data_IF_281395511957
#
_entry.id   IF_281395511957
#
_cell.length_a   1.000
_cell.length_b   1.000
_cell.length_c   1.000
_cell.angle_alpha   90.00
_cell.angle_beta   90.00
_cell.angle_gamma   90.00
#
_symmetry.space_group_name_H-M   'P 1'
#
loop_
_entity.id
_entity.type
_entity.pdbx_description
1 polymer ?
#
# COMPACT_ATOMS: atom_id res chain seq x y z
N UNK A 1 13.80 9.46 -8.67
CA UNK A 1 13.65 8.59 -8.15
C UNK A 1 12.33 8.09 -7.75
N UNK A 2 11.69 7.60 -8.71
CA UNK A 2 9.85 7.63 -8.17
C UNK A 2 9.60 6.08 -6.76
N UNK A 3 9.33 6.89 -6.02
CA UNK A 3 9.23 6.51 -4.88
C UNK A 3 8.28 5.99 -4.26
N UNK A 4 7.24 4.89 -5.26
CA UNK A 4 6.30 3.85 -5.59
C UNK A 4 6.57 2.51 -4.44
N UNK A 5 7.98 2.27 -4.14
CA UNK A 5 8.20 1.22 -3.66
C UNK A 5 7.98 0.82 -2.28
N UNK A 6 7.73 1.52 -1.30
CA UNK A 6 7.34 1.34 -0.02
C UNK A 6 5.94 1.34 0.24
N UNK A 7 5.33 1.51 -0.55
CA UNK A 7 3.73 1.20 -0.49
C UNK A 7 3.06 0.20 -1.12
N UNK A 8 4.08 -0.22 -2.11
CA UNK A 8 3.77 -1.47 -2.41
C UNK A 8 3.96 -2.83 -1.39
N UNK A 9 5.07 -2.35 -0.77
CA UNK A 9 5.19 -3.54 0.30
C UNK A 9 4.20 -3.52 1.62
N UNK A 10 3.85 -2.57 1.90
CA UNK A 10 2.69 -2.37 3.00
C UNK A 10 1.67 -2.77 1.97
N UNK A 11 1.41 -3.42 1.03
CA UNK A 11 -0.21 -3.97 0.67
C UNK A 11 0.17 -5.22 0.92
N UNK A 12 1.56 -5.72 0.66
CA UNK A 12 2.08 -7.23 0.65
C UNK A 12 1.81 -7.97 2.43
N UNK A 13 2.50 -6.17 3.29
CA UNK A 13 2.45 -6.74 4.63
C UNK A 13 0.83 -6.77 5.01
N UNK A 14 -0.01 -6.22 4.01
CA UNK A 14 -1.34 -6.43 4.79
C UNK A 14 -2.20 -7.49 4.21
N UNK A 15 -1.99 -8.28 2.74
CA UNK A 15 -2.37 -9.32 2.59
C UNK A 15 -1.44 -10.85 3.37
N UNK A 16 -0.48 -10.32 4.08
CA UNK A 16 -0.08 -11.56 4.59
C UNK A 16 -0.25 -11.46 5.93
N UNK A 17 -0.82 -10.03 6.67
CA UNK A 17 -1.09 -9.84 8.00
C UNK A 17 -2.25 -8.95 8.10
N UNK A 18 -3.44 -9.98 7.48
CA UNK A 18 -4.95 -8.83 7.85
C UNK A 18 -5.02 -8.49 9.32
N UNK A 19 -4.56 -9.71 10.01
CA UNK A 19 -5.01 -9.48 11.08
C UNK A 19 -4.63 -7.91 11.72
N UNK A 20 -3.25 -7.57 11.52
CA UNK A 20 -2.72 -5.99 11.82
C UNK A 20 -3.51 -4.87 11.52
N UNK A 21 -3.79 -4.14 12.41
CA UNK A 21 -4.39 -2.64 12.04
C UNK A 21 -3.50 -2.42 10.53
N UNK A 22 -4.34 -1.68 9.60
CA UNK A 22 -3.93 -0.92 8.86
C UNK A 22 -2.63 -0.23 8.93
N UNK A 23 -2.90 1.07 10.08
CA UNK A 23 -1.92 1.75 10.61
C UNK A 23 -0.86 1.86 10.95
N UNK A 24 -0.40 -0.13 11.29
CA UNK A 24 0.15 -0.01 11.88
C UNK A 24 1.71 -0.77 10.65
N UNK A 25 0.98 -1.17 9.46
CA UNK A 25 1.89 -1.64 8.55
C UNK A 25 2.61 -0.56 8.04
N UNK A 26 2.64 0.68 7.57
CA UNK A 26 3.39 1.35 7.24
C UNK A 26 4.86 1.91 8.25
N UNK A 27 4.56 1.45 9.66
CA UNK A 27 5.72 1.63 10.86
C UNK A 27 6.17 0.48 10.57
N UNK A 28 5.51 -1.13 10.22
CA UNK A 28 6.24 -1.83 10.23
C UNK A 28 7.28 -2.67 9.07
N UNK A 29 6.73 -1.69 7.80
CA UNK A 29 7.38 -2.02 6.69
C UNK A 29 9.29 -0.80 6.90
N UNK A 30 8.80 0.21 7.12
CA UNK A 30 9.85 1.14 7.64
C UNK A 30 10.57 0.85 8.91
N UNK A 31 10.29 -0.18 9.39
CA UNK A 31 11.11 -0.46 10.62
C UNK A 31 12.09 -1.61 9.96
N UNK A 32 11.52 -2.69 8.97
CA UNK A 32 12.08 -4.06 8.35
C UNK A 32 13.12 -3.59 7.15
N UNK A 33 12.52 -2.63 6.69
CA UNK A 33 13.54 -2.03 5.42
C UNK A 33 14.52 -1.47 6.30
N UNK A 34 14.72 -0.15 7.21
CA UNK A 34 15.55 0.15 8.00
C UNK A 34 16.75 -0.82 8.28
N UNK A 35 15.93 -1.76 9.09
CA UNK A 35 17.12 -3.08 10.30
C UNK A 35 17.58 -3.74 8.77
N UNK A 36 16.79 -3.77 7.89
CA UNK A 36 17.80 -4.96 7.00
C UNK A 36 19.04 -4.46 6.08
N UNK A 37 18.97 -3.37 5.79
CA UNK A 37 19.57 -2.18 5.68
C UNK A 37 20.72 -1.95 6.92
N UNK A 38 21.04 -1.85 7.81
CA UNK A 38 21.51 -1.80 8.99
C UNK A 38 22.41 -2.98 9.49
N UNK A 39 21.76 -3.95 9.43
CA UNK A 39 22.21 -5.58 9.39
C UNK A 39 23.41 -5.84 8.22
N UNK A 40 22.88 -5.04 7.45
CA UNK A 40 24.31 -5.29 5.87
C UNK A 40 24.95 -4.87 6.28
N UNK A 41 24.86 -2.89 6.58
CA UNK A 41 26.22 -2.32 7.00
C UNK A 41 26.93 -2.78 8.30
N UNK A 42 26.54 -3.13 9.08
CA UNK A 42 26.80 -3.66 10.83
C UNK A 42 27.68 -5.13 10.32
N UNK A 43 27.12 -5.91 9.59
CA UNK A 43 27.94 -6.73 8.61
C UNK A 43 29.44 -6.79 8.22
N UNK A 44 29.68 -5.45 7.53
CA UNK A 44 30.59 -4.91 6.48
C UNK A 44 31.51 -3.85 7.09
N UNK A 45 30.91 -3.60 8.52
CA UNK A 45 31.39 -2.86 9.31
C UNK A 45 32.92 -3.61 10.54
N UNK A 46 31.86 -5.46 10.34
CA UNK A 46 32.28 -6.61 10.93
C UNK A 46 32.30 -5.85 12.84
N UNK A 47 30.73 -5.24 12.98
CA UNK A 47 31.34 -4.96 14.85
C UNK A 47 30.39 -5.65 15.42
N UNK A 48 30.63 -6.36 16.26
CA UNK A 48 29.80 -8.01 17.37
C UNK A 48 29.64 -9.06 15.57
N UNK A 49 30.31 -8.72 14.76
CA UNK A 49 30.43 -10.07 13.83
C UNK A 49 29.43 -11.24 14.28
N UNK A 50 29.78 -12.01 14.81
CA UNK A 50 29.10 -13.26 15.76
C UNK A 50 27.90 -12.98 15.74
N UNK A 51 27.58 -11.93 16.61
CA UNK A 51 25.94 -11.46 16.83
C UNK A 51 25.21 -10.95 15.78
N UNK A 52 26.17 -10.47 15.09
CA UNK A 52 25.22 -9.71 13.69
C UNK A 52 24.65 -10.96 13.19
N UNK A 53 25.67 -11.56 13.01
CA UNK A 53 25.56 -12.74 12.10
C UNK A 53 24.61 -13.95 12.73
N UNK A 54 24.18 -14.15 13.52
CA UNK A 54 23.28 -15.46 14.38
C UNK A 54 22.55 -14.51 14.27
N UNK A 55 21.68 -13.00 14.16
CA UNK A 55 20.51 -12.20 14.30
C UNK A 55 20.17 -12.14 12.76
N UNK A 56 21.24 -12.04 11.61
CA UNK A 56 20.87 -12.36 9.91
C UNK A 56 20.56 -14.01 10.08
N UNK A 57 21.20 -14.81 10.35
CA UNK A 57 20.69 -15.98 10.12
C UNK A 57 19.18 -16.49 10.70
N UNK A 58 18.80 -15.70 11.78
CA UNK A 58 17.32 -15.82 12.23
C UNK A 58 16.75 -15.27 11.21
N UNK A 59 16.82 -14.11 10.67
CA UNK A 59 15.83 -13.28 9.87
C UNK A 59 16.33 -13.81 8.47
N UNK A 60 17.22 -14.47 8.33
CA UNK A 60 17.05 -15.09 7.11
C UNK A 60 16.13 -15.98 6.87
N UNK A 61 15.84 -17.08 8.16
CA UNK A 61 15.29 -17.98 8.40
C UNK A 61 13.36 -17.40 8.10
N UNK A 62 13.30 -16.80 8.92
CA UNK A 62 12.21 -15.97 8.97
C UNK A 62 11.74 -15.55 7.45
N UNK A 63 12.32 -14.98 6.60
CA UNK A 63 12.11 -14.35 5.09
C UNK A 63 11.73 -15.65 4.19
N UNK A 64 12.84 -16.64 4.95
CA UNK A 64 12.32 -17.92 3.59
C UNK A 64 11.19 -18.13 4.33
N UNK A 65 10.55 -18.27 5.38
CA UNK A 65 9.36 -19.00 5.51
C UNK A 65 8.22 -18.18 4.79
N UNK A 66 8.66 -16.81 5.15
CA UNK A 66 7.59 -16.05 4.13
C UNK A 66 7.42 -15.69 3.10
N UNK A 67 8.31 -16.33 2.48
CA UNK A 67 8.61 -16.51 0.94
C UNK A 67 8.26 -18.10 0.75
N UNK A 68 8.25 -18.87 1.30
CA UNK A 68 7.42 -19.99 1.11
C UNK A 68 6.19 -19.79 1.02
N UNK A 69 5.51 -18.92 1.87
CA UNK A 69 4.15 -18.72 2.45
C UNK A 69 3.66 -18.30 1.32
N UNK A 70 4.06 -17.47 0.71
CA UNK A 70 4.00 -16.56 -0.23
C UNK A 70 3.50 -17.37 -1.97
N UNK A 71 4.39 -18.32 -2.07
CA UNK A 71 4.36 -18.82 -2.70
C UNK A 71 3.68 -20.05 -3.03
N UNK A 72 3.07 -20.71 -1.85
CA UNK A 72 2.20 -21.86 -1.69
C UNK A 72 1.15 -21.15 -2.08
N UNK A 73 0.63 -19.45 -1.40
CA UNK A 73 -0.41 -18.63 -1.52
C UNK A 73 -0.70 -17.69 -3.12
N UNK A 74 0.27 -18.41 -4.10
CA UNK A 74 0.13 -18.18 -5.33
C UNK A 74 0.61 -16.59 -5.14
N UNK A 75 0.92 -15.83 -4.65
CA UNK A 75 1.25 -14.27 -4.45
C UNK A 75 2.95 -14.08 -5.37
N UNK A 76 2.40 -13.35 -7.14
CA UNK A 76 3.32 -13.63 -7.72
C UNK A 76 4.46 -12.47 -7.40
N UNK A 77 4.60 -11.53 -6.69
CA UNK A 77 5.74 -10.96 -6.18
C UNK A 77 5.76 -10.78 -4.88
N UNK A 78 6.61 -10.38 -4.36
CA UNK A 78 7.27 -10.49 -2.62
C UNK A 78 7.30 -8.66 -2.21
N UNK A 79 7.23 -7.83 -3.08
CA UNK A 79 7.32 -6.27 -2.98
C UNK A 79 8.18 -6.08 -2.26
N UNK A 80 9.03 -6.16 -1.25
CA UNK A 80 10.41 -5.93 -0.74
C UNK A 80 11.10 -5.06 -1.26
N UNK A 81 11.30 -4.42 -2.88
CA UNK A 81 11.97 -4.00 -3.49
C UNK A 81 11.12 -2.80 -3.93
N UNK A 82 9.81 -2.97 -3.92
CA UNK A 82 8.69 -2.17 -4.83
C UNK A 82 8.37 -2.34 -6.11
N UNK A 83 8.58 -1.55 -6.63
CA UNK A 83 8.30 -1.19 -8.87
C UNK A 83 9.28 -1.16 -8.93
N UNK A 84 10.88 -1.29 -7.99
CA UNK A 84 12.18 -0.90 -8.90
C UNK A 84 12.72 -2.51 -9.63
N UNK A 85 11.99 -3.35 -9.03
CA UNK A 85 12.63 -4.82 -9.02
C UNK A 85 11.67 -5.83 -8.87
N UNK A 86 10.49 -6.49 -9.36
CA UNK A 86 9.68 -7.64 -9.47
C UNK A 86 10.47 -8.61 -9.41
N UNK A 87 10.59 -9.26 -8.19
CA UNK A 87 11.71 -10.44 -7.89
C UNK A 87 9.88 -11.95 -7.53
N UNK A 88 9.94 -12.59 -8.93
CA UNK A 88 9.40 -13.52 -8.16
C UNK A 88 9.93 -14.31 -6.76
N UNK A 89 8.78 -14.93 -6.29
CA UNK A 89 9.03 -15.39 -5.01
C UNK A 89 10.23 -16.69 -4.87
N UNK A 90 10.09 -17.83 -6.14
CA UNK A 90 11.15 -18.47 -6.16
C UNK A 90 12.93 -17.76 -5.84
N UNK A 91 12.98 -16.99 -7.11
CA UNK A 91 13.98 -16.15 -6.72
C UNK A 91 14.69 -15.66 -5.62
N UNK A 92 13.31 -14.99 -4.83
CA UNK A 92 13.97 -14.88 -3.48
C UNK A 92 14.19 -15.75 -2.59
N UNK A 93 13.28 -16.68 -2.80
CA UNK A 93 13.82 -17.63 -1.69
C UNK A 93 15.09 -18.70 -2.01
N UNK A 94 15.63 -18.53 -3.85
CA UNK A 94 16.93 -18.88 -3.64
C UNK A 94 18.04 -17.86 -3.13
N UNK A 95 18.04 -17.13 -3.62
CA UNK A 95 18.70 -15.80 -3.10
C UNK A 95 19.14 -16.08 -1.60
N UNK A 96 17.70 -15.98 -0.64
CA UNK A 96 17.98 -15.71 0.17
C UNK A 96 18.22 -17.15 1.18
N UNK A 97 18.23 -17.96 0.46
CA UNK A 97 18.90 -19.89 0.99
C UNK A 97 20.27 -19.33 0.49
N UNK A 98 20.69 -19.03 -0.31
CA UNK A 98 22.48 -18.64 -1.18
C UNK A 98 22.91 -17.73 0.32
N UNK A 99 22.17 -16.94 0.64
CA UNK A 99 22.89 -15.73 1.67
C UNK A 99 22.81 -16.69 3.23
N UNK A 100 21.93 -17.99 3.74
CA UNK A 100 21.90 -18.40 4.24
C UNK A 100 23.43 -19.20 4.72
N UNK A 101 23.18 -20.02 3.32
CA UNK A 101 24.62 -20.71 3.03
C UNK A 101 26.29 -19.74 3.65
N UNK A 102 25.76 -18.94 2.89
CA UNK A 102 27.23 -17.84 3.31
C UNK A 102 27.20 -17.23 4.55
N UNK A 103 25.60 -16.80 5.30
CA UNK A 103 26.08 -16.78 6.76
C UNK A 103 26.89 -17.77 7.83
N UNK A 104 25.92 -19.57 7.24
CA UNK A 104 26.76 -20.41 7.93
C UNK A 104 28.40 -20.39 7.91
N UNK A 105 28.66 -20.24 7.12
CA UNK A 105 30.18 -19.81 6.39
C UNK A 105 30.94 -18.94 6.75
N UNK A 106 30.09 -17.74 7.38
CA UNK A 106 31.41 -16.86 7.89
C UNK A 106 30.40 -17.22 9.25
N UNK A 107 29.49 -17.64 10.08
CA UNK A 107 29.76 -18.06 11.62
C UNK A 107 30.83 -18.71 11.52
N UNK A 108 31.09 -19.80 10.92
CA UNK A 108 32.06 -21.21 11.21
C UNK A 108 33.62 -20.23 11.07
N UNK A 109 33.88 -19.42 10.21
CA UNK A 109 34.93 -18.45 9.87
C UNK A 109 35.32 -17.40 10.72
N UNK A 110 34.15 -16.90 11.62
CA UNK A 110 34.53 -15.73 12.13
C UNK A 110 35.42 -15.56 13.94
N UNK A 111 36.37 -15.23 13.35
CA UNK A 111 36.80 -14.62 14.38
C UNK A 111 36.66 -13.55 15.32
N UNK A 112 36.65 -13.80 16.85
CA UNK A 112 36.60 -12.21 17.19
C UNK A 112 37.26 -10.89 16.98
N UNK A 113 36.61 -10.32 16.80
CA UNK A 113 37.73 -8.91 16.30
C UNK A 113 37.75 -8.28 17.60
N UNK A 114 39.04 -7.40 18.00
CA UNK A 114 39.39 -6.83 19.33
C UNK A 114 37.84 -5.60 19.53
N UNK A 115 37.44 -5.12 20.20
CA UNK A 115 36.56 -4.42 20.85
C UNK A 115 37.31 -3.33 21.22
N UNK A 116 37.36 -2.23 20.52
CA UNK A 116 37.77 -0.82 20.46
C UNK A 116 36.44 -0.28 20.89
N UNK A 117 36.70 0.95 22.15
CA UNK A 117 35.86 1.67 22.59
C UNK A 117 34.93 2.64 22.27
N UNK A 118 35.98 3.18 20.72
CA UNK A 118 35.94 4.39 19.89
C UNK A 118 34.68 3.56 18.54
N UNK A 119 35.59 1.85 17.77
CA UNK A 119 34.30 1.62 16.86
C UNK A 119 32.94 1.43 17.50
N UNK A 120 32.77 1.50 18.86
CA UNK A 120 31.14 1.06 19.37
C UNK A 120 30.20 2.32 19.57
N UNK A 121 30.82 3.85 19.75
CA UNK A 121 30.26 5.03 19.77
C UNK A 121 29.87 5.33 17.89
N UNK A 122 30.44 5.30 17.26
CA UNK A 122 30.43 5.24 16.01
C UNK A 122 29.31 4.34 15.05
N UNK A 123 29.21 3.66 15.36
CA UNK A 123 28.53 2.57 15.02
C UNK A 123 27.07 2.78 15.37
N UNK A 124 26.91 2.86 17.06
CA UNK A 124 26.06 3.34 17.36
C UNK A 124 24.86 4.54 16.30
N UNK A 125 26.02 6.07 16.51
CA UNK A 125 25.34 6.99 16.09
C UNK A 125 25.03 6.61 14.40
N UNK A 126 25.84 5.68 13.47
CA UNK A 126 25.39 5.08 12.53
C UNK A 126 24.05 4.46 12.56
N UNK A 127 24.01 3.69 13.44
CA UNK A 127 22.26 2.73 13.53
C UNK A 127 21.19 3.36 13.80
N UNK A 128 21.48 4.77 14.66
CA UNK A 128 20.58 5.40 14.98
C UNK A 128 20.28 6.53 13.67
N UNK A 129 21.42 6.93 12.97
CA UNK A 129 21.46 7.80 11.71
C UNK A 129 20.63 6.84 10.97
N UNK A 130 20.69 5.97 10.42
CA UNK A 130 20.05 5.30 9.78
C UNK A 130 18.85 4.73 9.84
N UNK A 131 18.50 4.20 11.31
CA UNK A 131 17.25 3.88 11.42
C UNK A 131 16.05 5.18 11.21
N UNK A 132 16.72 6.24 11.44
CA UNK A 132 16.08 7.51 11.49
C UNK A 132 16.07 8.34 10.35
N UNK A 133 16.83 7.79 9.28
CA UNK A 133 16.62 8.36 7.97
C UNK A 133 15.55 7.78 7.11
N UNK A 134 14.82 6.26 7.14
CA UNK A 134 13.76 6.26 6.84
C UNK A 134 12.48 6.56 6.70
N UNK A 135 12.50 7.44 8.05
CA UNK A 135 11.07 7.81 9.29
C UNK A 135 11.62 9.20 8.76
N UNK A 136 12.66 10.17 8.57
CA UNK A 136 12.53 11.60 7.76
C UNK A 136 12.38 11.78 6.79
N UNK A 137 12.56 10.65 5.60
CA UNK A 137 12.55 10.52 4.18
C UNK A 137 10.73 10.22 3.49
N UNK A 138 10.62 9.69 4.19
CA UNK A 138 8.81 9.44 4.33
C UNK A 138 8.70 9.32 6.03
N UNK A 139 8.14 10.40 6.37
CA UNK A 139 6.98 10.43 7.58
C UNK A 139 6.14 9.41 8.21
N UNK A 140 5.93 8.83 9.10
CA UNK A 140 4.97 7.98 9.38
C UNK A 140 3.85 8.77 9.80
N UNK A 141 3.03 9.13 9.08
CA UNK A 141 1.52 9.92 9.56
C UNK A 141 0.69 8.59 10.01
N UNK A 142 0.59 8.54 11.12
CA UNK A 142 -0.68 7.86 12.22
C UNK A 142 -1.84 8.45 12.15
N UNK A 143 -2.60 8.48 10.57
CA UNK A 143 -3.53 9.22 9.90
C UNK A 143 -4.75 9.06 11.42
N UNK A 144 -4.46 9.73 12.14
CA UNK A 144 -5.90 10.34 12.91
C UNK A 144 -6.93 10.75 12.11
N UNK A 145 -7.78 10.22 11.35
CA UNK A 145 -8.79 10.40 10.26
C UNK A 145 -8.97 11.91 10.21
N UNK A 146 -7.59 12.60 9.36
CA UNK A 146 -8.09 14.11 8.60
C UNK A 146 -8.67 13.65 7.49
N UNK A 147 -8.99 12.54 6.60
CA UNK A 147 -10.03 12.94 5.66
C UNK A 147 -11.13 12.05 5.47
N UNK A 148 -11.68 11.48 6.83
CA UNK A 148 -13.02 11.58 6.91
C UNK A 148 -13.87 12.70 7.17
N UNK A 149 -14.21 12.89 6.40
CA UNK A 149 -15.46 14.32 6.31
C UNK A 149 -16.44 13.49 6.96
N UNK A 150 -16.92 12.95 8.21
CA UNK A 150 -18.55 12.49 8.32
C UNK A 150 -19.61 13.71 8.56
N UNK A 151 -19.33 14.88 7.29
CA UNK A 151 -20.39 15.04 6.67
C UNK A 151 -20.90 14.54 6.12
N UNK A 152 -22.12 14.04 5.84
CA UNK A 152 -22.54 13.57 4.47
C UNK A 152 -23.43 14.94 4.23
N UNK A 153 -22.65 15.10 2.94
CA UNK A 153 -23.13 15.98 1.81
C UNK A 153 -24.23 15.18 0.18
N UNK A 154 -25.25 15.82 0.30
CA UNK A 154 -26.01 15.46 -1.35
C UNK A 154 -24.43 15.52 -2.37
N UNK A 155 -24.59 14.38 -2.76
CA UNK A 155 -23.58 14.34 -3.74
C UNK A 155 -24.35 15.21 -5.17
N UNK A 156 -23.33 15.68 -5.97
CA UNK A 156 -24.09 16.60 -7.17
C UNK A 156 -24.12 15.68 -8.40
N UNK A 157 -25.18 14.63 -8.43
CA UNK A 157 -25.52 14.12 -9.34
C UNK A 157 -26.19 14.33 -10.35
N UNK A 158 -26.46 15.65 -10.48
CA UNK A 158 -27.29 16.01 -11.31
C UNK A 158 -26.32 16.67 -12.65
N UNK A 159 -25.32 16.84 -11.80
CA UNK A 159 -24.52 17.97 -13.11
C UNK A 159 -23.32 17.08 -14.03
N UNK A 160 -23.86 15.43 -13.95
CA UNK A 160 -22.93 14.97 -15.23
C UNK A 160 -23.73 14.09 -15.79
N UNK A 161 -24.23 14.26 -16.92
CA UNK A 161 -25.37 14.15 -17.59
C UNK A 161 -25.19 12.60 -18.01
N UNK A 162 -23.75 11.80 -18.38
CA UNK A 162 -23.21 11.13 -18.16
C UNK A 162 -23.44 9.99 -17.30
N UNK A 163 -24.39 9.65 -16.54
CA UNK A 163 -24.55 8.95 -15.34
C UNK A 163 -25.39 7.45 -15.41
N UNK A 164 -26.26 8.16 -16.53
CA UNK A 164 -27.00 6.84 -16.91
C UNK A 164 -25.83 5.58 -17.97
N UNK A 165 -24.68 5.60 -17.79
CA UNK A 165 -24.17 4.81 -18.51
C UNK A 165 -23.28 3.93 -17.43
N UNK A 166 -23.02 4.67 -16.41
CA UNK A 166 -22.50 3.72 -14.93
C UNK A 166 -23.25 3.02 -14.34
N UNK A 167 -23.54 1.66 -14.36
CA UNK A 167 -23.74 0.44 -13.59
C UNK A 167 -24.27 1.16 -11.79
N UNK A 168 -24.81 1.89 -11.60
CA UNK A 168 -25.40 2.44 -10.32
C UNK A 168 -26.67 2.19 -10.11
N UNK A 169 -26.70 1.43 -9.00
CA UNK A 169 -27.79 0.99 -7.86
C UNK A 169 -28.21 1.68 -6.72
N UNK A 170 -29.13 2.45 -7.26
CA UNK A 170 -29.20 3.68 -5.62
C UNK A 170 -29.24 2.96 -4.52
N UNK A 171 -29.71 1.94 -4.45
CA UNK A 171 -30.35 0.85 -3.33
C UNK A 171 -28.64 0.35 -2.38
N UNK A 172 -27.56 0.18 -3.36
CA UNK A 172 -26.16 -0.66 -3.07
C UNK A 172 -25.36 0.54 -2.36
N UNK A 173 -24.55 1.09 -2.31
CA UNK A 173 -22.83 1.66 -2.04
C UNK A 173 -22.13 1.27 -3.52
N UNK A 174 -21.83 2.40 -3.57
CA UNK A 174 -21.01 2.53 -5.06
C UNK A 174 -19.84 3.27 -5.05
N UNK A 175 -18.63 3.32 -5.52
CA UNK A 175 -17.52 4.12 -5.46
C UNK A 175 -17.09 5.05 -6.90
N UNK A 176 -17.22 6.49 -6.82
CA UNK A 176 -16.75 6.61 -7.98
C UNK A 176 -15.69 7.67 -7.97
N UNK A 177 -14.59 7.14 -8.48
CA UNK A 177 -13.34 8.15 -8.96
C UNK A 177 -12.98 8.84 -9.84
N UNK A 178 -12.71 10.23 -9.13
CA UNK A 178 -11.98 10.91 -10.35
C UNK A 178 -10.84 11.14 -10.63
N UNK A 179 -10.18 10.93 -12.09
CA UNK A 179 -8.98 10.43 -12.34
C UNK A 179 -8.69 10.90 -13.64
N UNK A 180 -6.83 11.81 -13.84
CA UNK A 180 -6.45 12.05 -15.35
C UNK A 180 -5.80 10.93 -15.60
N UNK A 181 -6.04 10.90 -17.02
CA UNK A 181 -4.76 10.36 -17.70
C UNK A 181 -3.15 10.70 -17.74
N UNK A 182 -2.85 12.23 -17.66
CA UNK A 182 -1.79 13.21 -17.23
C UNK A 182 -1.19 13.28 -16.27
N UNK A 183 -1.84 12.56 -15.17
CA UNK A 183 -1.74 12.61 -13.61
C UNK A 183 -0.70 11.59 -12.78
N UNK A 184 0.56 12.00 -12.41
CA UNK A 184 1.41 11.05 -11.97
C UNK A 184 0.38 10.32 -10.50
N UNK A 185 -0.07 11.22 -9.36
CA UNK A 185 -0.85 10.64 -8.34
C UNK A 185 -2.26 9.86 -8.85
N UNK A 186 -2.90 9.84 -9.81
CA UNK A 186 -4.04 9.03 -10.30
C UNK A 186 -3.34 7.49 -11.04
N UNK A 187 -2.01 7.56 -11.32
CA UNK A 187 -1.82 6.55 -12.03
C UNK A 187 -1.44 5.24 -10.52
N UNK A 188 -0.70 6.26 -9.36
CA UNK A 188 -0.65 5.57 -8.28
C UNK A 188 -2.52 4.96 -7.35
N UNK A 189 -2.89 6.01 -7.72
CA UNK A 189 -4.48 5.46 -7.02
C UNK A 189 -4.37 4.28 -7.99
N UNK A 190 -4.93 4.45 -9.21
CA UNK A 190 -5.21 3.03 -10.29
C UNK A 190 -4.60 1.98 -10.17
N UNK A 191 -3.40 1.90 -9.68
CA UNK A 191 -2.54 0.60 -9.52
C UNK A 191 -2.95 0.20 -7.99
N UNK A 192 -2.94 1.29 -7.15
CA UNK A 192 -3.43 0.69 -5.34
C UNK A 192 -4.91 0.03 -5.48
N UNK A 193 -6.34 0.57 -6.32
CA UNK A 193 -7.08 0.25 -6.48
C UNK A 193 -7.70 -1.04 -6.88
N UNK A 194 -6.65 -1.31 -7.83
CA UNK A 194 -6.31 -2.76 -8.54
C UNK A 194 -6.33 -3.88 -7.54
N UNK A 195 -5.10 -3.49 -6.76
CA UNK A 195 -4.90 -4.45 -5.42
C UNK A 195 -6.08 -4.64 -4.62
N UNK A 196 -6.43 -3.41 -4.08
CA UNK A 196 -7.43 -3.66 -3.29
C UNK A 196 -9.15 -4.11 -3.61
N UNK A 197 -9.79 -4.00 -4.72
CA UNK A 197 -10.18 -5.41 -5.32
C UNK A 197 -10.17 -6.42 -4.81
N UNK A 198 -8.54 -7.17 -4.88
CA UNK A 198 -8.29 -8.47 -4.49
C UNK A 198 -8.20 -8.59 -3.54
N UNK A 199 -7.62 -8.01 -2.75
CA UNK A 199 -7.06 -7.81 -1.10
C UNK A 199 -8.45 -7.79 -0.18
N UNK A 200 -9.74 -6.97 -0.34
CA UNK A 200 -11.02 -6.77 -0.31
C UNK A 200 -12.25 -6.51 -1.19
N UNK A 201 -13.36 -7.28 -0.60
CA UNK A 201 -14.33 -7.11 -1.76
C UNK A 201 -15.06 -5.49 -1.66
N UNK A 202 -14.74 -5.19 -2.60
CA UNK A 202 -14.87 -3.69 -2.65
C UNK A 202 -16.45 -3.19 -3.10
N UNK A 203 -16.94 -2.24 -2.97
CA UNK A 203 -18.42 -1.75 -3.69
C UNK A 203 -18.18 -1.68 -5.41
N UNK A 204 -19.09 -1.84 -6.45
CA UNK A 204 -18.75 -1.24 -7.65
C UNK A 204 -18.04 -0.08 -8.10
N UNK A 205 -16.93 -0.18 -8.67
CA UNK A 205 -16.02 1.07 -8.86
C UNK A 205 -16.47 1.81 -10.11
N UNK A 206 -16.70 2.75 -10.13
CA UNK A 206 -16.60 3.39 -11.51
C UNK A 206 -15.74 4.57 -11.61
N UNK A 207 -15.55 4.45 -12.59
CA UNK A 207 -14.21 5.70 -12.79
C UNK A 207 -15.05 7.67 -13.62
N UNK A 208 -14.87 8.38 -13.46
CA UNK A 208 -14.40 9.40 -14.23
C UNK A 208 -13.43 10.24 -14.51
N UNK A 209 -12.79 9.86 -16.14
CA UNK A 209 -11.77 10.08 -16.63
C UNK A 209 -11.25 11.37 -17.23
N UNK A 210 -10.70 12.54 -17.10
CA UNK A 210 -10.26 13.24 -17.48
C UNK A 210 -9.47 13.15 -18.51
N UNK A 211 -10.01 13.25 -20.29
CA UNK A 211 -9.74 13.28 -20.95
C UNK A 211 -9.96 12.06 -22.26
N UNK A 212 -9.57 11.38 -23.57
CA UNK A 212 -10.27 10.25 -24.11
C UNK A 212 -10.02 9.21 -23.69
N UNK A 213 -11.00 8.36 -23.63
CA UNK A 213 -10.96 6.62 -24.09
C UNK A 213 -9.70 6.34 -24.28
N UNK A 214 -9.25 6.53 -25.74
CA UNK A 214 -7.94 5.85 -26.03
C UNK A 214 -6.77 6.24 -24.88
N UNK A 215 -6.60 7.44 -24.38
CA UNK A 215 -5.61 7.85 -23.61
C UNK A 215 -5.80 6.85 -22.01
N UNK A 216 -6.69 6.81 -22.30
CA UNK A 216 -7.21 6.06 -20.78
C UNK A 216 -7.06 4.35 -20.65
N UNK A 217 -7.73 3.56 -22.02
CA UNK A 217 -7.16 2.52 -22.36
C UNK A 217 -5.73 2.16 -22.32
N UNK A 218 -4.58 2.94 -23.41
CA UNK A 218 -3.15 3.12 -22.97
C UNK A 218 -2.67 3.41 -21.96
N UNK A 219 -3.34 4.40 -20.79
CA UNK A 219 -2.99 4.34 -19.34
C UNK A 219 -3.15 2.60 -18.71
N UNK A 220 -4.37 1.97 -18.97
CA UNK A 220 -4.86 0.94 -17.94
C UNK A 220 -3.69 0.12 -18.62
N UNK A 221 -3.47 -0.28 -20.14
CA UNK A 221 -2.09 -1.22 -20.76
C UNK A 221 -1.17 -1.06 -19.91
N UNK A 222 -0.65 0.47 -20.00
CA UNK A 222 1.07 0.51 -19.56
C UNK A 222 0.82 0.01 -17.98
N UNK A 223 -0.30 0.12 -17.48
CA UNK A 223 -0.20 0.37 -15.75
C UNK A 223 -0.45 -1.04 -15.16
N UNK A 224 -0.86 -2.11 -16.37
CA UNK A 224 -1.12 -3.62 -16.43
C UNK A 224 -2.08 -3.57 -15.32
N UNK A 225 -3.11 -3.59 -15.32
CA UNK A 225 -4.11 -3.34 -14.19
C UNK A 225 -4.82 -4.56 -14.84
N UNK A 226 -5.20 -5.28 -13.54
CA UNK A 226 -5.97 -6.59 -13.89
C UNK A 226 -7.15 -6.77 -14.02
N UNK A 227 -7.87 -5.63 -13.26
CA UNK A 227 -9.15 -5.45 -13.56
C UNK A 227 -9.99 -4.47 -14.09
N UNK A 228 -11.02 -4.77 -14.78
CA UNK A 228 -11.64 -3.40 -15.72
C UNK A 228 -12.44 -2.71 -14.92
N UNK A 229 -12.20 -1.41 -14.64
CA UNK A 229 -13.64 -0.77 -14.00
C UNK A 229 -14.08 0.02 -15.20
N UNK A 230 -15.46 0.29 -15.14
CA UNK A 230 -16.59 0.67 -15.73
C UNK A 230 -16.26 2.08 -15.40
N UNK A 231 -16.06 3.14 -16.75
CA UNK A 231 -15.58 4.36 -16.81
C UNK A 231 -16.09 5.08 -17.63
N UNK A 232 -16.34 6.37 -17.49
CA UNK A 232 -16.97 7.57 -18.99
C UNK A 232 -15.61 8.77 -18.62
N UNK A 233 -15.36 9.13 -19.97
CA UNK A 233 -14.60 10.01 -19.98
C UNK A 233 -15.70 11.56 -19.84
N UNK A 234 -14.55 12.45 -19.03
CA UNK A 234 -15.24 13.74 -18.95
C UNK A 234 -14.59 15.11 -19.32
N UNK A 235 -14.63 15.62 -20.42
CA UNK A 235 -13.53 17.42 -20.73
C UNK A 235 -14.54 18.08 -20.12
N UNK A 236 -15.49 18.12 -19.06
CA UNK A 236 -15.87 19.58 -18.78
C UNK A 236 -15.52 20.29 -18.15
N UNK A 237 -15.79 21.09 -17.38
CA UNK A 237 -15.71 22.23 -16.29
C UNK A 237 -16.29 21.78 -14.69
N UNK A 238 -16.78 20.73 -15.53
CA UNK A 238 -17.81 20.25 -14.11
C UNK A 238 -17.14 19.26 -13.23
N UNK A 239 -16.04 18.69 -14.22
CA UNK A 239 -15.25 17.58 -13.28
C UNK A 239 -14.52 18.32 -12.43
N UNK A 240 -13.59 19.81 -12.77
CA UNK A 240 -13.07 20.79 -11.87
C UNK A 240 -13.94 21.14 -11.03
N UNK A 241 -15.16 21.54 -11.02
CA UNK A 241 -16.05 22.21 -10.42
C UNK A 241 -16.12 20.84 -9.12
N UNK A 242 -16.44 19.41 -9.42
CA UNK A 242 -16.72 18.42 -8.44
C UNK A 242 -15.52 17.95 -7.72
N UNK A 243 -14.55 18.26 -8.42
CA UNK A 243 -13.31 17.68 -7.84
C UNK A 243 -12.62 19.03 -7.10
N UNK A 244 -12.71 20.02 -7.19
CA UNK A 244 -12.34 21.24 -6.91
C UNK A 244 -10.58 21.49 -7.37
N UNK A 245 -10.66 21.59 -8.26
CA UNK A 245 -9.44 20.98 -9.48
C UNK A 245 -8.42 20.49 -8.53
N UNK A 246 -8.92 19.17 -8.40
CA UNK A 246 -7.85 17.77 -7.08
C UNK A 246 -8.05 17.21 -7.82
N UNK A 247 -7.50 16.37 -8.27
CA UNK A 247 -7.17 14.18 -8.52
C UNK A 247 -5.81 13.98 -8.70
N UNK A 248 -5.56 12.37 -7.80
CA UNK A 248 -7.29 11.55 -7.52
C UNK A 248 -8.60 11.96 -6.55
N UNK A 249 -9.41 11.94 -6.87
CA UNK A 249 -10.92 11.89 -5.49
C UNK A 249 -11.46 10.46 -5.71
N UNK A 250 -11.76 9.98 -5.14
CA UNK A 250 -12.79 8.91 -5.16
C UNK A 250 -14.02 9.14 -3.66
N UNK A 251 -15.09 8.72 -4.22
CA UNK A 251 -16.34 9.37 -3.24
C UNK A 251 -16.89 7.70 -3.44
N UNK A 252 -17.03 7.63 -2.08
CA UNK A 252 -18.43 6.06 -1.63
C UNK A 252 -19.76 6.91 -1.63
N UNK A 253 -20.60 6.56 -2.22
CA UNK A 253 -21.95 7.07 -2.18
C UNK A 253 -23.12 6.08 -1.75
N UNK A 254 -23.96 6.32 -1.64
CA UNK A 254 -25.41 5.59 -1.24
C UNK A 254 -26.74 6.31 -1.10
N UNK A 255 -27.43 6.38 -1.97
CA UNK A 255 -28.52 7.16 -1.79
C UNK A 255 -28.34 8.58 -1.95
N UNK A 256 -27.11 8.74 -3.37
CA UNK A 256 -26.84 10.17 -3.31
C UNK A 256 -26.57 11.13 -2.48
N UNK A 257 -26.12 10.47 -1.13
CA UNK A 257 -25.07 10.46 0.04
C UNK A 257 -23.79 10.31 0.09
N UNK A 258 -22.95 10.84 0.04
CA UNK A 258 -21.29 10.94 -0.15
C UNK A 258 -21.38 10.48 1.46
N UNK A 259 -20.62 9.52 1.73
CA UNK A 259 -20.60 8.63 3.25
C UNK A 259 -18.97 9.07 3.14
N UNK A 260 -17.84 8.99 2.31
CA UNK A 260 -16.73 8.91 1.92
C UNK A 260 -16.20 9.96 1.36
N UNK A 261 -15.16 10.70 1.47
CA UNK A 261 -14.33 11.17 0.25
C UNK A 261 -12.66 10.93 0.34
N UNK A 262 -11.59 10.75 -0.60
CA UNK A 262 -10.62 9.94 -0.66
C UNK A 262 -9.86 10.98 -1.11
N UNK A 263 -8.76 11.99 -0.92
CA UNK A 263 -8.14 13.00 -2.02
C UNK A 263 -6.61 12.54 -1.99
N UNK A 264 -5.87 12.62 -3.27
CA UNK A 264 -4.74 11.86 -3.30
C UNK A 264 -4.56 10.78 -3.40
N UNK A 265 -3.51 10.15 -3.54
CA UNK A 265 -2.69 8.81 -3.55
C UNK A 265 -3.65 7.86 -2.27
N UNK A 266 -4.16 7.04 -3.18
CA UNK A 266 -4.58 5.80 -2.06
C UNK A 266 -3.59 5.39 -1.68
N UNK A 267 -4.04 5.56 0.04
CA UNK A 267 -3.02 4.93 1.00
C UNK A 267 -3.45 4.08 2.00
N UNK A 268 -2.85 3.20 2.67
CA UNK A 268 -2.86 2.20 3.90
C UNK A 268 -3.86 2.54 4.32
N UNK A 269 -4.25 4.24 5.17
CA UNK A 269 -4.87 4.64 6.22
C UNK A 269 -6.78 4.75 5.32
N UNK A 270 -6.48 4.63 4.12
CA UNK A 270 -7.98 4.51 3.47
C UNK A 270 -8.18 2.90 3.32
N UNK A 271 -7.22 2.13 3.85
CA UNK A 271 -7.90 0.79 3.84
C UNK A 271 -8.63 0.70 5.21
N UNK A 272 -7.76 1.22 5.76
CA UNK A 272 -8.43 1.38 7.33
C UNK A 272 -10.14 1.81 7.34
N UNK A 273 -9.96 2.66 6.79
CA UNK A 273 -11.18 3.74 6.39
C UNK A 273 -12.39 2.79 6.07
N UNK A 274 -11.96 2.01 5.17
CA UNK A 274 -12.93 1.22 4.18
C UNK A 274 -13.30 0.05 5.25
N UNK A 275 -12.69 -0.74 5.89
CA UNK A 275 -12.89 -1.60 7.07
C UNK A 275 -13.87 -0.95 7.90
N UNK A 276 -13.13 0.26 8.38
CA UNK A 276 -14.14 0.40 9.89
C UNK A 276 -15.67 0.73 8.78
N UNK A 277 -15.82 1.69 7.49
CA UNK A 277 -16.95 1.70 6.87
C UNK A 277 -17.75 0.28 6.53
N UNK A 278 -17.03 -0.72 5.88
CA UNK A 278 -17.58 -2.13 6.22
C UNK A 278 -18.14 -2.76 7.02
N UNK A 279 -17.42 -2.52 8.19
CA UNK A 279 -18.14 -3.02 9.66
C UNK A 279 -18.63 -1.94 10.25
N UNK A 280 -19.02 -0.70 9.54
CA UNK A 280 -19.93 0.57 10.40
C UNK A 280 -21.21 0.30 9.66
N UNK A 281 -21.04 -0.12 8.41
CA UNK A 281 -22.22 -0.72 7.44
C UNK A 281 -23.24 -2.29 7.91
N UNK A 282 -22.25 -2.95 8.21
CA UNK A 282 -22.64 -3.93 8.53
C UNK A 282 -23.62 -3.94 9.81
N UNK A 283 -23.22 -3.22 10.75
CA UNK A 283 -23.88 -2.71 12.10
C UNK A 283 -25.06 -1.60 11.49
N UNK A 284 -24.97 -0.95 10.28
CA UNK A 284 -26.00 -0.19 10.20
C UNK A 284 -27.42 -1.14 9.27
N UNK A 285 -26.91 -2.04 8.94
CA UNK A 285 -28.19 -2.89 8.40
C UNK A 285 -28.61 -3.72 9.24
N UNK A 286 -27.55 -4.21 10.35
CA UNK A 286 -28.09 -4.74 11.70
C UNK A 286 -29.17 -4.04 12.55
N UNK A 287 -28.97 -2.68 12.72
CA UNK A 287 -29.94 -1.65 13.20
C UNK A 287 -31.07 -1.54 11.97
N UNK A 288 -31.20 -1.58 11.38
CA UNK A 288 -32.13 -1.00 10.26
C UNK A 288 -33.32 -2.61 10.45
N UNK A 289 -32.30 -3.71 10.10
CA UNK A 289 -33.15 -5.29 10.64
C UNK A 289 -34.06 -4.92 11.62
N UNK A 290 -33.56 -4.92 13.15
CA UNK A 290 -33.56 -4.77 14.19
C UNK A 290 -34.74 -3.82 14.59
N UNK A 291 -34.79 -2.80 13.49
CA UNK A 291 -36.12 -1.39 13.91
C UNK A 291 -37.41 -1.95 12.85
N UNK A 292 -37.31 -3.08 12.28
CA UNK A 292 -38.69 -3.60 11.04
C UNK A 292 -39.06 -5.14 12.37
N UNK A 293 -38.64 -5.64 13.17
CA UNK A 293 -39.14 -6.70 13.97
C UNK A 293 -39.63 -5.57 15.33
#
# INVERSE_FOLDING_TARGET
>A
MKYYSIDFFDFQLLKLFPFLPAAFLPFLSRVLISFEFLLGVLLIIRWFEKTILKITFICLICFIAVNLYQWYAGIEDCGCFGNVWQLSPQNSLIKNIVLLFLTVFLLKSSQQPQKTKIKGFVTLFLAIALLSLSFLLKPVYFSYNKHLFEKTYKFPSESIESWEYLNIHPDKPYLIGFVSTGCPHCKSALQALDKLVETIQLPPVNLVVYGDSAAYDSLQQKLQISHRFDYITDTSDEFFSITGGSVPKFYLIQNDTVYFMWKGEINFDDIDSYRTWKNKLKNFRNKKAKKQE
#
